data_IF_009689027816
#
_entry.id   IF_009689027816
#
_cell.length_a   1.000
_cell.length_b   1.000
_cell.length_c   1.000
_cell.angle_alpha   90.00
_cell.angle_beta   90.00
_cell.angle_gamma   90.00
#
_symmetry.space_group_name_H-M   'P 1'
#
loop_
_entity.id
_entity.type
_entity.pdbx_description
1 polymer ?
#
# COMPACT_ATOMS: atom_id res chain seq x y z
N UNK A 1 6.65 30.11 -81.84
CA UNK A 1 6.29 30.14 -80.24
C UNK A 1 6.58 30.45 -79.09
N UNK A 2 7.14 30.98 -79.04
CA UNK A 2 7.74 31.61 -77.33
C UNK A 2 7.21 32.56 -77.01
N UNK A 3 5.95 32.50 -76.18
CA UNK A 3 5.54 33.86 -76.20
C UNK A 3 4.64 33.66 -74.17
N UNK A 4 5.35 32.38 -73.66
CA UNK A 4 4.49 32.24 -72.40
C UNK A 4 5.47 32.21 -70.65
N UNK A 5 6.98 32.53 -71.49
CA UNK A 5 7.69 32.04 -70.13
C UNK A 5 7.98 33.56 -69.75
N UNK A 6 7.83 34.91 -70.06
CA UNK A 6 8.08 36.11 -69.52
C UNK A 6 6.93 36.49 -68.93
N UNK A 7 6.08 36.46 -68.88
CA UNK A 7 4.42 36.75 -68.13
C UNK A 7 4.15 36.00 -66.56
N UNK A 8 5.07 34.89 -66.62
CA UNK A 8 5.02 34.80 -65.18
C UNK A 8 5.88 34.66 -64.13
N UNK A 9 7.25 34.94 -64.61
CA UNK A 9 8.09 35.38 -64.04
C UNK A 9 8.09 36.85 -63.74
N UNK A 10 7.39 37.70 -63.92
CA UNK A 10 6.86 38.87 -63.46
C UNK A 10 6.05 39.17 -62.50
N UNK A 11 4.67 38.11 -62.59
CA UNK A 11 3.73 38.02 -61.52
C UNK A 11 4.48 37.25 -60.12
N UNK A 12 5.82 36.30 -60.45
CA UNK A 12 5.84 35.54 -59.28
C UNK A 12 6.90 36.95 -58.01
N UNK A 13 7.52 37.48 -58.96
CA UNK A 13 8.39 38.65 -58.51
C UNK A 13 7.62 39.74 -57.66
N UNK A 14 6.67 39.88 -58.01
CA UNK A 14 5.40 41.15 -57.56
C UNK A 14 4.53 40.35 -56.21
N UNK A 15 4.18 39.14 -56.45
CA UNK A 15 3.91 38.21 -55.25
C UNK A 15 5.09 38.60 -53.84
N UNK A 16 6.01 38.49 -54.48
CA UNK A 16 7.39 38.26 -53.08
C UNK A 16 7.39 39.70 -52.79
N UNK A 17 7.49 40.71 -53.46
CA UNK A 17 7.38 42.06 -52.67
C UNK A 17 6.43 42.75 -51.75
N UNK A 18 5.13 41.78 -52.38
CA UNK A 18 3.85 42.04 -51.78
C UNK A 18 4.07 41.76 -50.31
N UNK A 19 4.17 40.47 -50.15
CA UNK A 19 4.44 39.61 -48.56
C UNK A 19 6.19 40.17 -47.93
N UNK A 20 6.84 41.16 -48.80
CA UNK A 20 7.77 41.67 -47.87
C UNK A 20 7.43 42.76 -47.10
N UNK A 21 6.58 43.70 -47.87
CA UNK A 21 6.25 44.84 -47.32
C UNK A 21 4.58 44.57 -46.36
N UNK A 22 4.37 43.57 -45.95
CA UNK A 22 2.69 43.21 -45.05
C UNK A 22 3.80 42.14 -43.80
N UNK A 23 4.94 42.26 -43.50
CA UNK A 23 5.99 41.50 -43.02
C UNK A 23 6.29 42.35 -41.52
N UNK A 24 6.20 44.01 -41.61
CA UNK A 24 6.93 44.80 -41.02
C UNK A 24 6.03 45.34 -40.31
N UNK A 25 4.62 45.18 -40.52
CA UNK A 25 3.59 46.06 -39.22
C UNK A 25 3.15 44.96 -38.02
N UNK A 26 3.69 43.76 -38.04
CA UNK A 26 2.83 42.99 -36.69
C UNK A 26 4.33 42.07 -35.52
N UNK A 27 5.17 43.20 -35.72
CA UNK A 27 6.16 42.28 -35.09
C UNK A 27 6.38 42.74 -33.42
N UNK A 28 5.02 43.37 -33.14
CA UNK A 28 4.92 43.66 -31.57
C UNK A 28 3.71 42.47 -31.12
N UNK A 29 3.48 41.48 -31.28
CA UNK A 29 2.61 40.43 -31.36
C UNK A 29 2.44 39.07 -30.31
N UNK A 30 4.39 38.69 -30.98
CA UNK A 30 4.33 37.62 -30.92
C UNK A 30 5.45 37.41 -29.59
N UNK A 31 6.06 38.11 -28.46
CA UNK A 31 6.19 37.80 -27.53
C UNK A 31 5.57 37.55 -26.13
N UNK A 32 4.19 36.88 -26.20
CA UNK A 32 3.73 37.13 -24.77
C UNK A 32 3.04 35.49 -25.20
N UNK A 33 3.60 34.50 -25.79
CA UNK A 33 3.19 33.16 -26.20
C UNK A 33 3.86 32.08 -25.46
N UNK A 34 4.72 32.75 -24.29
CA UNK A 34 5.55 30.92 -23.99
C UNK A 34 6.25 31.40 -22.73
N UNK A 35 5.25 31.54 -21.95
CA UNK A 35 5.22 31.73 -20.14
C UNK A 35 3.93 30.50 -20.10
N UNK A 36 4.00 29.44 -20.83
CA UNK A 36 3.29 27.91 -19.92
C UNK A 36 3.68 27.63 -18.99
N UNK A 37 3.53 28.02 -17.99
CA UNK A 37 3.62 27.07 -16.58
C UNK A 37 4.02 25.65 -16.83
N UNK A 38 5.35 25.37 -16.92
CA UNK A 38 6.07 24.42 -16.75
C UNK A 38 5.55 24.17 -15.25
N UNK A 39 4.43 23.18 -15.06
CA UNK A 39 4.14 22.29 -14.14
C UNK A 39 4.91 21.17 -14.21
N UNK A 40 6.14 21.64 -13.37
CA UNK A 40 7.08 20.43 -13.18
C UNK A 40 6.05 19.42 -12.03
N UNK A 41 5.28 18.41 -12.87
CA UNK A 41 5.04 17.44 -11.95
C UNK A 41 6.07 16.80 -11.69
N UNK A 42 6.79 17.27 -10.61
CA UNK A 42 6.93 17.02 -8.95
C UNK A 42 6.11 15.20 -9.19
N UNK A 43 7.03 14.32 -9.22
CA UNK A 43 6.73 12.72 -9.17
C UNK A 43 7.13 13.26 -7.23
N UNK A 44 5.68 13.12 -6.50
CA UNK A 44 5.33 13.11 -5.00
C UNK A 44 6.41 12.09 -4.72
N UNK A 45 7.73 11.69 -4.36
CA UNK A 45 8.24 11.13 -3.85
C UNK A 45 7.86 10.63 -2.43
N UNK A 46 6.99 9.11 -2.20
CA UNK A 46 6.68 8.80 -0.95
C UNK A 46 7.33 8.99 -0.19
N UNK A 47 7.23 9.46 1.20
CA UNK A 47 7.73 9.50 2.28
C UNK A 47 8.25 7.89 2.82
N UNK A 48 9.62 7.60 3.12
CA UNK A 48 9.98 6.16 3.72
C UNK A 48 10.17 6.65 4.72
N UNK A 49 10.08 5.75 6.36
CA UNK A 49 10.46 5.65 7.41
C UNK A 49 10.88 4.77 7.54
N UNK A 50 12.23 4.52 8.20
CA UNK A 50 12.90 2.95 8.68
C UNK A 50 12.73 2.85 10.23
N UNK A 51 11.80 1.66 9.93
CA UNK A 51 11.56 1.15 11.77
C UNK A 51 12.70 1.34 12.53
N UNK A 52 13.89 1.49 12.70
CA UNK A 52 15.42 1.61 13.26
C UNK A 52 16.25 2.27 12.58
N UNK A 53 16.28 3.51 13.46
CA UNK A 53 17.22 4.77 12.72
C UNK A 53 19.00 4.10 12.54
N UNK A 54 19.50 3.27 13.58
CA UNK A 54 20.59 2.47 13.93
C UNK A 54 20.05 1.42 12.60
N UNK A 55 19.61 0.54 11.96
CA UNK A 55 19.24 -0.54 11.27
C UNK A 55 18.26 -1.46 12.35
N UNK A 56 18.45 -2.84 11.46
CA UNK A 56 17.23 -3.82 12.53
C UNK A 56 17.94 -4.32 13.74
N UNK A 57 17.59 -4.58 14.57
CA UNK A 57 17.73 -5.22 15.85
C UNK A 57 18.78 -6.77 15.50
N UNK A 58 20.32 -6.53 15.66
CA UNK A 58 21.36 -7.79 15.53
C UNK A 58 21.83 -8.07 14.11
N UNK A 59 21.18 -6.83 13.67
CA UNK A 59 21.56 -7.25 11.62
C UNK A 59 21.90 -4.89 11.59
N UNK A 60 22.34 -4.58 12.32
CA UNK A 60 22.20 -3.21 11.83
C UNK A 60 23.55 -2.94 11.00
N UNK A 61 24.79 -3.95 10.46
CA UNK A 61 25.89 -3.90 10.22
C UNK A 61 25.21 -3.97 8.43
N UNK A 62 24.21 -4.70 8.14
CA UNK A 62 23.52 -4.90 6.91
C UNK A 62 22.06 -3.55 6.34
N UNK A 63 22.24 -2.75 7.05
CA UNK A 63 21.04 -1.66 6.75
C UNK A 63 21.42 -0.83 5.78
N UNK A 64 22.95 -0.87 4.82
CA UNK A 64 23.20 0.02 4.03
C UNK A 64 23.62 -1.21 2.72
N UNK A 65 23.04 -2.21 3.26
CA UNK A 65 22.87 -3.55 1.88
C UNK A 65 22.03 -2.93 0.57
N UNK A 66 22.28 -3.42 -0.49
CA UNK A 66 21.27 -2.18 -1.39
C UNK A 66 19.81 -3.82 -1.23
N UNK A 67 18.61 -3.62 -1.55
CA UNK A 67 17.31 -4.23 -2.00
C UNK A 67 17.46 -4.51 -3.42
N UNK A 68 17.01 -6.06 -3.68
CA UNK A 68 16.79 -5.99 -5.03
C UNK A 68 15.55 -5.77 -5.41
N UNK A 69 15.03 -4.81 -6.74
CA UNK A 69 13.57 -4.61 -6.90
C UNK A 69 13.65 -5.04 -8.43
N UNK A 70 12.24 -5.19 -8.93
CA UNK A 70 11.92 -5.24 -10.30
C UNK A 70 10.26 -4.41 -10.06
N UNK A 71 9.53 -4.54 -11.27
CA UNK A 71 8.03 -3.45 -11.31
C UNK A 71 7.46 -4.11 -10.30
N UNK A 72 7.16 -5.31 -9.79
CA UNK A 72 6.58 -5.95 -9.04
C UNK A 72 6.36 -6.25 -7.67
N UNK A 73 7.76 -6.50 -7.45
CA UNK A 73 8.31 -7.64 -6.26
C UNK A 73 9.65 -6.60 -5.68
N UNK A 74 9.47 -7.03 -4.69
CA UNK A 74 11.50 -6.29 -3.74
C UNK A 74 11.72 -7.76 -2.99
N UNK A 75 12.95 -7.96 -2.75
CA UNK A 75 13.63 -8.78 -1.93
C UNK A 75 14.90 -8.10 -1.13
N UNK A 76 15.72 -9.06 -0.84
CA UNK A 76 16.77 -8.40 0.40
C UNK A 76 16.27 -6.99 1.18
N UNK A 77 15.61 -7.43 1.72
CA UNK A 77 15.28 -6.35 2.67
C UNK A 77 15.89 -6.84 3.94
N UNK A 78 16.82 -5.23 4.46
CA UNK A 78 17.66 -5.51 5.46
C UNK A 78 17.40 -4.31 6.57
N UNK A 79 17.25 -3.49 5.97
CA UNK A 79 16.69 -1.80 6.61
C UNK A 79 15.00 -1.95 6.27
N UNK A 80 14.23 -2.82 7.50
CA UNK A 80 12.75 -2.48 7.22
C UNK A 80 12.11 -1.10 7.36
N UNK A 81 10.94 -1.08 6.59
CA UNK A 81 10.16 0.63 5.83
C UNK A 81 8.61 0.51 6.06
N UNK A 82 8.70 1.42 6.59
CA UNK A 82 7.24 1.77 5.94
C UNK A 82 7.23 2.81 4.63
N UNK A 83 6.57 2.56 4.06
CA UNK A 83 6.18 3.77 2.32
C UNK A 83 4.77 4.08 3.04
N UNK A 84 4.66 5.52 3.05
CA UNK A 84 3.08 6.36 3.28
C UNK A 84 2.74 6.77 2.08
N UNK A 85 1.56 6.63 2.00
CA UNK A 85 0.48 6.73 1.55
C UNK A 85 -0.33 7.85 1.95
N UNK A 86 -0.68 9.10 1.83
CA UNK A 86 -1.68 10.18 2.53
C UNK A 86 -2.65 10.30 1.28
N UNK A 87 -3.85 9.89 1.97
CA UNK A 87 -5.05 10.23 1.17
C UNK A 87 -5.41 11.92 1.28
N UNK A 88 -6.13 13.00 0.31
CA UNK A 88 -5.99 13.65 -0.04
C UNK A 88 -6.42 14.58 1.46
N UNK A 89 -6.31 15.71 1.60
CA UNK A 89 -7.05 16.32 2.77
C UNK A 89 -8.24 16.32 3.40
N UNK A 90 -9.28 16.57 1.86
CA UNK A 90 -10.56 16.72 2.16
C UNK A 90 -11.26 14.78 2.67
N UNK A 91 -10.62 13.93 1.93
CA UNK A 91 -10.99 12.81 2.38
C UNK A 91 -10.73 12.36 3.65
N UNK A 92 -9.51 12.66 3.72
CA UNK A 92 -8.83 12.05 5.03
C UNK A 92 -9.91 11.99 6.39
N UNK A 93 -9.89 10.88 6.82
CA UNK A 93 -11.08 10.53 7.92
C UNK A 93 -10.30 10.03 9.48
N UNK A 94 -9.19 10.56 9.35
CA UNK A 94 -8.10 10.12 10.69
C UNK A 94 -8.28 8.54 10.78
N UNK A 95 -8.46 7.15 10.27
CA UNK A 95 -8.43 6.37 10.11
C UNK A 95 -6.81 5.56 9.28
N UNK A 96 -6.11 4.67 9.85
CA UNK A 96 -4.90 4.31 9.36
C UNK A 96 -4.82 2.82 9.18
N UNK A 97 -3.77 2.21 7.90
CA UNK A 97 -4.30 1.04 8.01
C UNK A 97 -2.59 0.47 7.18
N UNK A 98 -1.56 -0.49 8.00
CA UNK A 98 -0.72 -0.94 8.04
C UNK A 98 -1.16 -1.94 6.95
N UNK A 99 -0.09 -2.24 5.78
CA UNK A 99 0.01 -3.34 5.05
C UNK A 99 0.72 -4.30 4.90
N UNK A 100 0.87 -5.63 4.99
CA UNK A 100 2.02 -6.45 4.76
C UNK A 100 1.79 -7.10 3.58
N UNK A 101 2.49 -6.91 2.50
CA UNK A 101 2.18 -7.66 1.24
C UNK A 101 2.86 -8.80 1.10
N UNK A 102 2.06 -9.87 0.43
CA UNK A 102 2.36 -11.67 0.30
C UNK A 102 3.70 -11.77 -0.65
N UNK A 103 3.93 -12.46 -0.94
CA UNK A 103 5.34 -13.18 -1.71
C UNK A 103 6.13 -14.37 -1.19
N UNK A 104 5.32 -15.59 -0.29
CA UNK A 104 5.93 -16.29 0.36
C UNK A 104 7.07 -16.36 1.42
N UNK A 105 6.96 -15.06 1.95
CA UNK A 105 8.29 -14.71 2.56
C UNK A 105 9.57 -14.68 2.77
N UNK A 106 9.87 -14.72 0.39
CA UNK A 106 10.60 -14.83 -0.05
C UNK A 106 10.95 -13.45 -0.83
N UNK A 107 9.87 -12.80 -1.11
CA UNK A 107 9.62 -11.88 -2.01
C UNK A 107 8.47 -10.84 -1.10
N UNK A 108 8.49 -9.86 -1.50
CA UNK A 108 6.81 -8.94 -1.25
C UNK A 108 6.69 -8.54 -2.84
N UNK A 109 5.17 -8.89 -3.02
CA UNK A 109 4.49 -8.26 -3.98
C UNK A 109 4.15 -6.89 -3.82
N UNK A 110 4.85 -6.10 -3.85
CA UNK A 110 5.29 -4.29 -3.76
C UNK A 110 4.06 -3.92 -3.90
N UNK A 111 4.07 -4.11 -5.49
CA UNK A 111 2.90 -3.42 -6.69
C UNK A 111 1.10 -3.25 -6.06
N UNK A 112 1.19 -5.21 -6.52
CA UNK A 112 -0.36 -5.20 -6.26
C UNK A 112 -0.95 -5.60 -4.87
N UNK A 113 -0.64 -5.83 -3.93
CA UNK A 113 -0.29 -5.89 -2.79
C UNK A 113 0.21 -4.58 -1.81
N UNK A 114 0.80 -4.26 -1.89
CA UNK A 114 1.42 -3.06 -1.59
C UNK A 114 0.77 -1.55 -1.76
N UNK A 115 1.03 -1.22 -2.90
CA UNK A 115 0.90 -0.26 -3.63
C UNK A 115 -1.00 0.16 -3.75
N UNK A 116 -1.45 -0.85 -4.88
CA UNK A 116 -3.06 -0.68 -5.50
C UNK A 116 -3.83 -0.89 -3.52
N UNK A 117 -3.04 -1.77 -3.01
CA UNK A 117 -4.17 -1.38 -1.89
C UNK A 117 -3.95 -0.26 -1.14
N UNK A 118 -2.90 0.57 -0.81
CA UNK A 118 -2.56 1.43 -0.26
C UNK A 118 -3.06 2.94 -0.77
N UNK A 119 -3.49 2.49 -2.01
CA UNK A 119 -4.18 3.59 -3.47
C UNK A 119 -5.66 3.39 -2.81
N UNK A 120 -6.09 2.09 -2.99
CA UNK A 120 -7.85 2.01 -2.50
C UNK A 120 -7.69 2.59 -1.18
N UNK A 121 -7.03 2.11 -0.17
CA UNK A 121 -7.27 3.20 0.89
C UNK A 121 -7.30 4.92 0.88
N UNK A 122 -6.40 4.98 0.20
CA UNK A 122 -6.38 6.68 -0.06
C UNK A 122 -8.21 7.10 -0.53
N UNK A 123 -8.35 6.52 -1.29
CA UNK A 123 -9.70 6.62 -2.20
C UNK A 123 -10.80 6.73 -1.04
N UNK A 124 -11.23 6.00 -0.37
CA UNK A 124 -11.68 5.88 0.60
C UNK A 124 -11.39 6.76 1.99
N UNK A 125 -10.00 7.43 2.20
CA UNK A 125 -9.68 8.54 3.12
C UNK A 125 -8.91 7.49 4.38
N UNK A 126 -8.59 6.65 4.04
CA UNK A 126 -8.11 5.98 5.08
C UNK A 126 -6.26 6.29 4.84
N UNK A 127 -5.23 6.78 5.73
CA UNK A 127 -3.58 6.53 5.67
C UNK A 127 -3.14 5.27 5.75
N UNK A 128 -2.24 5.15 4.12
CA UNK A 128 -1.89 3.77 4.36
C UNK A 128 -0.45 3.85 4.27
N UNK A 129 -0.24 2.81 4.92
CA UNK A 129 1.61 2.70 5.22
C UNK A 129 1.58 1.06 4.81
N UNK A 130 2.68 1.04 3.38
CA UNK A 130 2.84 -0.23 3.35
C UNK A 130 4.26 -1.06 3.96
N UNK A 131 4.22 -2.24 4.46
CA UNK A 131 5.56 -2.44 5.00
C UNK A 131 6.61 -3.58 4.42
N UNK A 132 7.47 -3.06 4.20
CA UNK A 132 9.05 -3.77 3.76
C UNK A 132 9.39 -4.56 4.98
N UNK A 133 9.39 -5.78 5.33
CA UNK A 133 9.61 -6.85 6.29
C UNK A 133 10.58 -7.54 5.91
N UNK A 134 11.64 -7.93 6.72
CA UNK A 134 12.47 -9.14 6.62
C UNK A 134 12.35 -10.30 6.19
N UNK A 135 12.80 -11.01 5.33
CA UNK A 135 11.98 -12.28 4.69
C UNK A 135 13.01 -13.42 4.77
N UNK A 136 12.43 -14.19 5.70
CA UNK A 136 13.23 -15.68 5.90
C UNK A 136 13.32 -16.68 5.38
N UNK A 137 12.47 -16.43 4.26
CA UNK A 137 12.67 -17.53 3.09
C UNK A 137 13.18 -17.11 1.91
N UNK A 138 13.56 -16.35 2.07
CA UNK A 138 14.79 -15.87 0.56
C UNK A 138 16.29 -16.88 1.01
N UNK A 139 16.65 -17.11 -0.50
CA UNK A 139 17.67 -17.92 -0.48
C UNK A 139 18.51 -17.64 0.26
N UNK A 140 19.37 -17.93 1.24
CA UNK A 140 20.50 -18.00 1.97
C UNK A 140 20.31 -16.62 3.20
N UNK A 141 18.73 -16.35 3.25
CA UNK A 141 18.21 -15.54 4.59
C UNK A 141 19.16 -15.56 5.72
N UNK A 142 19.89 -14.55 6.20
CA UNK A 142 19.82 -14.99 7.41
C UNK A 142 18.54 -14.74 8.73
N UNK A 143 17.53 -14.51 8.48
CA UNK A 143 16.40 -14.50 9.21
C UNK A 143 15.48 -15.76 9.41
N UNK A 144 14.49 -15.40 11.00
CA UNK A 144 13.84 -16.15 10.87
C UNK A 144 12.28 -15.57 11.37
N UNK A 145 11.29 -16.41 11.06
CA UNK A 145 10.32 -15.21 11.58
C UNK A 145 9.81 -14.80 12.24
N UNK A 146 10.40 -14.55 13.74
CA UNK A 146 10.52 -14.05 14.77
C UNK A 146 10.94 -12.60 14.13
N UNK A 147 12.03 -12.42 13.25
CA UNK A 147 12.64 -11.05 12.68
C UNK A 147 11.64 -10.32 11.77
N UNK A 148 10.89 -11.26 11.46
CA UNK A 148 9.31 -10.54 10.29
C UNK A 148 8.54 -10.09 11.34
N UNK A 149 8.43 -10.94 12.43
CA UNK A 149 6.68 -10.18 13.42
C UNK A 149 7.60 -9.59 14.23
N UNK A 150 8.76 -8.84 14.45
CA UNK A 150 9.50 -7.53 15.16
C UNK A 150 9.45 -6.83 14.23
N UNK A 151 9.89 -6.64 13.04
CA UNK A 151 9.39 -5.71 11.94
C UNK A 151 7.87 -5.59 12.02
N UNK A 152 6.60 -5.82 11.86
CA UNK A 152 5.14 -5.99 11.89
C UNK A 152 4.53 -5.54 13.55
N UNK A 153 5.69 -5.86 14.25
CA UNK A 153 5.23 -4.94 16.13
C UNK A 153 5.71 -4.04 15.66
N UNK A 154 7.01 -3.76 15.35
CA UNK A 154 7.67 -2.37 15.34
C UNK A 154 7.01 -1.05 14.12
N UNK A 155 6.20 -1.75 13.22
CA UNK A 155 5.74 -1.22 12.28
C UNK A 155 4.23 -0.25 12.98
N UNK A 156 3.53 -1.21 13.69
CA UNK A 156 2.06 -1.12 14.45
C UNK A 156 2.74 0.44 15.56
N UNK A 157 3.62 0.02 16.59
CA UNK A 157 4.13 0.74 17.71
C UNK A 157 4.80 1.99 17.04
N UNK A 158 5.32 2.36 16.00
CA UNK A 158 5.83 3.43 15.25
C UNK A 158 4.70 4.64 14.63
N UNK A 159 3.99 4.16 13.75
CA UNK A 159 2.55 4.68 13.47
C UNK A 159 2.01 4.92 14.55
N UNK A 160 1.49 4.54 15.60
CA UNK A 160 0.70 4.81 16.60
C UNK A 160 1.52 5.70 17.71
N UNK A 161 2.70 5.79 17.37
CA UNK A 161 3.64 7.24 17.99
C UNK A 161 3.56 8.09 17.06
N UNK A 162 3.42 8.02 15.89
CA UNK A 162 3.52 8.87 15.04
C UNK A 162 2.34 9.80 14.33
N UNK A 163 1.10 9.26 15.36
CA UNK A 163 0.32 9.08 14.47
C UNK A 163 -1.04 11.44 14.36
N UNK A 164 -0.21 11.42 15.10
CA UNK A 164 -0.41 13.06 14.97
C UNK A 164 0.26 13.54 13.76
N UNK A 165 1.43 13.51 13.59
CA UNK A 165 1.97 13.94 12.70
C UNK A 165 1.47 13.42 11.12
N UNK A 166 0.59 12.02 11.35
CA UNK A 166 -0.21 11.77 10.16
C UNK A 166 -1.67 12.08 10.46
N UNK A 167 -2.08 12.88 11.16
CA UNK A 167 -3.73 13.28 11.43
C UNK A 167 -4.40 11.35 11.79
N UNK A 168 -4.01 10.59 11.91
CA UNK A 168 -4.15 9.22 12.64
C UNK A 168 -4.51 9.30 14.17
N UNK A 169 -6.48 8.78 14.15
CA UNK A 169 -6.34 8.26 15.77
C UNK A 169 -6.03 7.18 15.99
N UNK A 170 -5.30 6.85 16.97
CA UNK A 170 -4.88 5.70 17.53
C UNK A 170 -5.58 4.51 17.62
N UNK A 171 -6.79 4.39 17.71
CA UNK A 171 -8.34 3.52 18.41
C UNK A 171 -8.54 3.07 16.85
N UNK A 172 -7.97 3.69 15.87
CA UNK A 172 -8.50 3.74 14.40
C UNK A 172 -7.14 2.97 13.59
N UNK A 173 -6.68 2.21 13.80
CA UNK A 173 -5.09 1.77 12.79
C UNK A 173 -5.53 0.28 12.79
N UNK A 174 -5.87 -0.18 11.85
CA UNK A 174 -5.83 -1.33 11.22
C UNK A 174 -4.58 -2.36 10.66
N UNK A 175 -4.08 -3.10 11.05
CA UNK A 175 -3.50 -4.58 10.18
C UNK A 175 -3.98 -5.08 9.19
N UNK A 176 -3.51 -5.08 7.76
CA UNK A 176 -3.79 -5.94 6.53
C UNK A 176 -2.63 -6.85 6.22
N UNK A 177 -3.17 -7.85 5.68
CA UNK A 177 -1.95 -8.72 5.15
C UNK A 177 -2.70 -9.60 4.33
N UNK A 178 -1.43 -9.72 2.61
CA UNK A 178 -2.06 -10.70 1.78
C UNK A 178 -1.35 -12.04 1.92
N UNK A 179 -2.12 -12.99 1.66
CA UNK A 179 -1.44 -14.34 1.76
C UNK A 179 0.04 -14.80 2.91
N UNK A 180 1.08 -14.63 2.62
CA UNK A 180 2.49 -15.08 3.72
C UNK A 180 2.37 -13.30 4.43
N UNK A 181 2.18 -12.40 4.18
CA UNK A 181 1.89 -11.15 4.91
C UNK A 181 0.62 -11.20 5.71
N UNK A 182 -0.48 -12.10 5.13
CA UNK A 182 -1.26 -12.66 6.23
C UNK A 182 -1.30 -13.14 7.27
N UNK A 183 -0.25 -14.13 7.04
CA UNK A 183 0.54 -15.01 8.15
C UNK A 183 1.18 -13.97 9.38
N UNK A 184 1.72 -13.07 8.57
CA UNK A 184 2.69 -12.14 9.71
C UNK A 184 1.30 -11.35 10.55
N UNK A 185 0.72 -10.50 9.65
CA UNK A 185 -0.40 -9.74 10.19
C UNK A 185 -1.14 -10.49 11.37
N UNK A 186 -1.68 -11.62 10.82
CA UNK A 186 -1.99 -13.16 12.23
C UNK A 186 -1.15 -13.07 13.05
N UNK A 187 0.05 -12.73 12.59
CA UNK A 187 1.43 -13.52 13.68
C UNK A 187 1.22 -12.48 14.93
N UNK A 188 1.77 -10.64 14.30
CA UNK A 188 1.46 -9.48 15.31
C UNK A 188 0.15 -9.61 16.40
N UNK A 189 -1.12 -9.94 15.55
CA UNK A 189 -2.44 -9.68 16.25
C UNK A 189 -1.89 -10.31 17.54
N UNK A 190 -1.97 -11.72 17.25
CA UNK A 190 -2.75 -13.27 17.90
C UNK A 190 -1.03 -13.27 18.86
N UNK A 191 -0.35 -12.80 18.98
CA UNK A 191 0.66 -12.96 19.86
C UNK A 191 1.38 -11.83 20.45
N UNK A 192 0.22 -10.96 20.22
CA UNK A 192 0.03 -9.06 20.51
C UNK A 192 1.16 -9.15 22.52
N UNK A 193 0.52 -9.93 23.02
CA UNK A 193 0.57 -10.56 24.44
C UNK A 193 1.96 -11.08 25.24
N UNK A 194 2.26 -12.03 24.11
CA UNK A 194 2.99 -12.60 24.44
C UNK A 194 4.45 -12.45 24.37
N UNK A 195 4.65 -10.89 24.68
CA UNK A 195 6.18 -10.33 23.94
C UNK A 195 6.91 -10.03 25.44
N UNK A 196 8.24 -10.39 25.24
CA UNK A 196 9.19 -10.05 25.89
C UNK A 196 9.84 -8.96 25.48
N UNK A 197 8.88 -7.59 25.44
CA UNK A 197 10.00 -6.33 24.80
C UNK A 197 10.84 -5.82 25.47
N UNK A 198 12.40 -6.42 24.85
CA UNK A 198 13.54 -5.23 25.38
C UNK A 198 12.98 -4.00 24.54
N UNK A 199 13.01 -2.96 25.69
CA UNK A 199 12.74 -1.75 25.30
C UNK A 199 14.04 -0.73 24.95
N UNK A 200 14.01 -0.94 23.59
CA UNK A 200 15.26 -0.20 23.09
C UNK A 200 15.07 1.11 22.83
N UNK A 201 14.11 2.17 22.97
CA UNK A 201 13.52 3.60 22.71
C UNK A 201 12.28 3.70 23.33
N UNK A 202 11.63 4.63 22.80
CA UNK A 202 10.26 4.97 23.04
C UNK A 202 9.20 4.94 22.08
N UNK A 203 9.60 4.16 21.04
CA UNK A 203 8.71 3.83 20.50
C UNK A 203 8.11 2.23 20.63
N UNK A 204 8.97 2.08 21.75
CA UNK A 204 8.86 -0.11 22.11
C UNK A 204 8.11 0.18 23.60
N UNK A 205 7.41 1.31 24.30
CA UNK A 205 6.64 1.53 24.62
C UNK A 205 4.97 1.80 24.28
N UNK A 206 4.66 1.69 22.99
CA UNK A 206 3.99 1.81 22.40
C UNK A 206 3.05 0.66 22.34
N UNK A 207 1.39 0.45 22.25
CA UNK A 207 0.88 -1.08 21.91
C UNK A 207 1.03 -1.28 20.28
N UNK A 208 1.06 -2.71 20.50
CA UNK A 208 1.49 -3.32 18.65
C UNK A 208 0.03 -3.45 18.47
N UNK A 209 -0.65 -3.89 19.29
CA UNK A 209 -1.97 -4.41 18.96
C UNK A 209 -2.94 -3.74 18.30
N UNK A 210 -3.43 -4.44 16.92
CA UNK A 210 -4.01 -3.25 15.76
C UNK A 210 -5.80 -3.30 16.41
N UNK A 211 -6.35 -2.31 16.06
CA UNK A 211 -7.78 -2.13 16.15
C UNK A 211 -8.99 -2.76 15.50
N UNK A 212 -8.01 -3.41 14.23
CA UNK A 212 -8.67 -4.40 13.25
C UNK A 212 -7.67 -4.81 12.82
N UNK A 213 -8.48 -6.42 12.52
CA UNK A 213 -7.69 -6.59 11.32
C UNK A 213 -8.29 -7.51 9.97
N UNK A 214 -7.48 -7.38 8.55
CA UNK A 214 -8.14 -7.87 7.47
C UNK A 214 -6.91 -8.80 7.33
N UNK A 215 -7.63 -9.74 6.60
CA UNK A 215 -6.69 -11.09 6.06
C UNK A 215 -7.52 -11.88 4.71
N UNK A 216 -6.33 -11.36 3.70
CA UNK A 216 -6.87 -11.81 2.06
C UNK A 216 -5.77 -12.71 1.87
N UNK A 217 -6.40 -13.87 1.22
CA UNK A 217 -6.55 -15.19 1.35
C UNK A 217 -4.93 -15.68 1.65
N UNK A 218 -5.20 -15.31 3.38
CA UNK A 218 -4.22 -15.08 4.20
C UNK A 218 -3.28 -17.26 4.19
N UNK A 219 -1.92 -17.13 4.35
CA UNK A 219 -1.16 -18.72 4.46
C UNK A 219 -1.61 -19.39 5.34
N UNK A 220 -1.25 -20.87 4.90
CA UNK A 220 -1.73 -21.41 6.36
C UNK A 220 -1.38 -21.55 7.62
N UNK A 221 -0.03 -20.49 7.61
CA UNK A 221 0.92 -20.73 9.50
C UNK A 221 -0.35 -19.79 9.92
N UNK A 222 -0.89 -18.58 9.57
CA UNK A 222 -1.71 -17.92 10.49
C UNK A 222 -2.73 -18.17 11.91
N UNK A 223 -2.97 -19.49 11.43
CA UNK A 223 -3.76 -20.24 12.47
C UNK A 223 -3.92 -20.34 14.22
N UNK A 224 -3.84 -19.69 14.73
CA UNK A 224 -3.40 -19.72 16.15
C UNK A 224 -4.52 -21.08 16.65
N UNK A 225 -3.49 -21.56 18.19
CA UNK A 225 -4.36 -22.31 18.82
C UNK A 225 -5.93 -22.19 19.15
N UNK A 226 -5.93 -20.87 19.57
CA UNK A 226 -7.07 -20.21 19.97
C UNK A 226 -7.09 -18.84 19.78
N UNK A 227 -8.44 -17.91 19.76
CA UNK A 227 -8.22 -16.63 19.66
C UNK A 227 -9.02 -16.36 21.28
N UNK A 228 -8.56 -14.67 21.51
CA UNK A 228 -8.64 -13.75 23.09
C UNK A 228 -9.75 -13.67 22.58
N UNK A 229 -10.48 -13.30 24.03
CA UNK A 229 -12.17 -12.81 23.80
C UNK A 229 -12.08 -11.25 23.27
N UNK A 230 -10.89 -10.64 23.42
CA UNK A 230 -10.35 -9.58 23.43
C UNK A 230 -9.70 -9.50 21.87
N UNK A 231 -9.45 -10.55 21.07
CA UNK A 231 -9.33 -10.19 19.86
C UNK A 231 -9.64 -8.82 18.96
N UNK A 232 -8.64 -8.14 17.93
CA UNK A 232 -9.55 -7.06 17.18
C UNK A 232 -10.44 -7.82 16.22
N UNK A 233 -11.60 -7.27 15.93
CA UNK A 233 -12.66 -7.61 14.82
C UNK A 233 -12.20 -7.76 13.84
N UNK A 234 -12.21 -8.96 12.71
CA UNK A 234 -11.32 -9.44 11.78
C UNK A 234 -12.54 -9.52 10.22
N UNK A 235 -11.97 -8.77 9.42
CA UNK A 235 -12.50 -9.47 8.04
C UNK A 235 -11.21 -9.81 7.13
N UNK A 236 -12.30 -11.11 6.56
CA UNK A 236 -11.58 -12.16 6.04
C UNK A 236 -11.93 -12.42 4.19
N UNK A 237 -11.02 -12.32 3.35
CA UNK A 237 -11.60 -12.86 1.97
C UNK A 237 -10.77 -13.90 1.33
N UNK A 238 -11.14 -14.95 0.53
CA UNK A 238 -10.70 -15.87 -0.30
C UNK A 238 -11.41 -16.30 -1.07
N UNK A 239 -10.60 -17.30 -2.03
CA UNK A 239 -11.43 -18.20 -2.57
C UNK A 239 -11.46 -19.68 -1.96
N UNK A 240 -12.55 -20.53 -2.45
CA UNK A 240 -12.81 -21.72 -2.25
C UNK A 240 -12.02 -22.82 -2.47
N UNK A 241 -11.68 -22.29 -4.23
CA UNK A 241 -10.87 -23.18 -5.16
C UNK A 241 -9.09 -22.46 -4.81
N UNK A 242 -9.04 -22.15 -4.04
CA UNK A 242 -7.36 -21.57 -3.29
C UNK A 242 -6.88 -22.91 -2.52
N UNK A 243 -6.10 -23.80 -3.09
CA UNK A 243 -6.07 -24.72 -2.15
C UNK A 243 -4.74 -24.71 -1.26
N UNK A 244 -4.22 -23.64 -0.92
CA UNK A 244 -3.23 -23.44 0.17
C UNK A 244 -4.09 -22.05 1.09
N UNK A 245 -5.17 -21.42 0.78
CA UNK A 245 -5.25 -20.74 1.88
C UNK A 245 -6.83 -20.12 1.60
N UNK A 246 -7.48 -21.44 1.65
CA UNK A 246 -9.04 -21.46 1.81
C UNK A 246 -9.07 -22.05 2.99
N UNK A 247 -8.76 -22.82 3.51
CA UNK A 247 -8.65 -23.77 4.74
C UNK A 247 -8.16 -22.83 6.16
N UNK A 248 -7.35 -21.92 6.12
CA UNK A 248 -6.96 -20.97 7.19
C UNK A 248 -8.37 -19.94 7.27
N UNK A 249 -8.60 -19.59 6.74
CA UNK A 249 -9.99 -19.14 6.88
C UNK A 249 -11.07 -19.68 7.24
N UNK A 250 -11.63 -20.66 7.05
CA UNK A 250 -12.56 -21.65 7.90
C UNK A 250 -12.41 -21.70 9.32
N UNK A 251 -10.98 -22.10 9.19
CA UNK A 251 -10.67 -22.36 11.00
C UNK A 251 -10.75 -20.96 11.93
N UNK A 252 -10.07 -20.17 11.25
CA UNK A 252 -9.89 -18.67 11.35
C UNK A 252 -11.75 -18.38 12.04
N UNK A 253 -12.53 -18.59 11.37
CA UNK A 253 -13.79 -18.71 11.39
C UNK A 253 -14.60 -19.21 12.37
N UNK A 254 -13.80 -20.51 12.53
CA UNK A 254 -14.69 -21.40 13.63
C UNK A 254 -13.78 -20.73 14.89
N UNK A 255 -12.80 -20.25 15.05
CA UNK A 255 -12.08 -20.28 15.97
C UNK A 255 -12.64 -18.66 16.68
N UNK A 256 -12.64 -17.86 16.00
CA UNK A 256 -13.03 -16.41 16.12
C UNK A 256 -14.63 -16.36 16.70
N UNK A 257 -15.69 -17.33 15.93
CA UNK A 257 -17.20 -17.70 16.53
C UNK A 257 -17.03 -18.37 17.83
N UNK A 258 -16.05 -19.29 18.45
CA UNK A 258 -15.68 -19.74 19.75
C UNK A 258 -15.56 -18.35 20.76
N UNK A 259 -14.55 -18.03 20.10
CA UNK A 259 -14.34 -16.16 21.19
C UNK A 259 -15.33 -15.70 21.42
N UNK A 260 -16.13 -15.70 20.71
CA UNK A 260 -17.83 -14.59 20.40
C UNK A 260 -16.66 -12.62 19.69
N UNK A 261 -16.13 -12.77 19.03
CA UNK A 261 -15.43 -11.79 18.53
C UNK A 261 -15.64 -11.62 17.13
N UNK A 262 -16.37 -10.89 16.72
CA UNK A 262 -16.85 -9.79 15.75
C UNK A 262 -15.81 -10.16 14.27
N UNK A 263 -16.62 -11.17 13.35
CA UNK A 263 -15.59 -11.31 12.15
C UNK A 263 -17.06 -11.45 10.94
N UNK A 264 -16.21 -10.96 10.14
CA UNK A 264 -17.07 -10.95 8.69
C UNK A 264 -16.08 -12.11 7.78
N UNK A 265 -16.52 -12.87 6.67
CA UNK A 265 -15.87 -13.37 6.54
C UNK A 265 -17.07 -13.54 4.44
N UNK A 266 -15.69 -13.29 3.29
CA UNK A 266 -16.27 -13.68 2.06
C UNK A 266 -15.12 -15.17 1.41
N UNK A 267 -16.03 -15.90 1.47
CA UNK A 267 -15.49 -16.75 0.72
C UNK A 267 -15.71 -17.53 -0.73
N UNK A 268 -15.31 -16.92 -1.94
CA UNK A 268 -16.24 -17.27 -2.75
C UNK A 268 -15.70 -17.95 -3.99
N UNK A 269 -16.60 -18.93 -4.31
CA UNK A 269 -16.45 -20.12 -4.97
C UNK A 269 -15.39 -20.42 -6.02
N UNK A 270 -14.69 -19.77 -6.62
CA UNK A 270 -13.63 -19.74 -7.75
C UNK A 270 -12.84 -18.15 -7.18
N UNK A 271 -11.64 -18.33 -7.90
CA UNK A 271 -10.95 -17.00 -7.94
C UNK A 271 -9.47 -17.47 -7.47
N UNK A 272 -8.99 -18.78 -7.46
CA UNK A 272 -7.59 -19.00 -6.85
C UNK A 272 -6.63 -18.20 -6.40
N UNK A 273 -5.39 -18.51 -6.17
CA UNK A 273 -4.53 -17.63 -5.55
C UNK A 273 -4.13 -16.53 -5.76
N UNK A 274 -4.07 -15.24 -4.77
CA UNK A 274 -3.36 -14.00 -5.33
C UNK A 274 -4.15 -13.13 -6.19
N UNK A 275 -5.89 -13.56 -6.17
CA UNK A 275 -6.61 -12.02 -6.66
C UNK A 275 -6.38 -10.75 -6.72
N UNK A 276 -5.31 -10.22 -5.79
CA UNK A 276 -4.90 -8.86 -4.99
C UNK A 276 -6.36 -8.10 -4.65
N UNK A 277 -6.40 -6.66 -4.92
CA UNK A 277 -7.41 -6.02 -5.04
C UNK A 277 -8.62 -6.20 -5.80
N UNK A 278 -8.73 -7.41 -6.41
CA UNK A 278 -9.43 -8.06 -7.50
C UNK A 278 -9.31 -7.68 -8.86
N UNK A 279 -8.69 -6.76 -9.01
CA UNK A 279 -8.19 -6.40 -10.67
C UNK A 279 -7.65 -7.23 -11.82
N UNK A 280 -6.74 -7.67 -11.12
CA UNK A 280 -6.42 -9.62 -12.14
C UNK A 280 -6.98 -10.39 -11.92
N UNK A 281 -8.83 -10.62 -11.56
CA UNK A 281 -9.67 -11.49 -11.86
C UNK A 281 -10.66 -10.95 -13.11
N UNK A 282 -11.20 -12.06 -14.14
CA UNK A 282 -12.46 -11.60 -14.49
C UNK A 282 -13.55 -11.87 -13.73
N UNK A 283 -13.91 -12.66 -13.08
CA UNK A 283 -14.95 -12.56 -11.89
C UNK A 283 -15.55 -11.35 -11.27
N UNK A 284 -16.77 -10.87 -11.88
CA UNK A 284 -17.52 -9.85 -11.15
C UNK A 284 -17.14 -9.58 -9.40
N UNK A 285 -17.47 -10.68 -8.80
CA UNK A 285 -17.46 -11.10 -7.47
C UNK A 285 -16.49 -10.70 -6.67
N UNK A 286 -14.93 -11.28 -7.52
CA UNK A 286 -14.15 -10.98 -6.83
C UNK A 286 -13.52 -9.70 -7.39
N UNK A 287 -13.66 -8.60 -8.28
CA UNK A 287 -13.74 -7.66 -8.75
C UNK A 287 -13.98 -6.52 -8.08
N UNK A 288 -14.95 -6.58 -6.80
CA UNK A 288 -15.71 -6.09 -5.95
C UNK A 288 -15.58 -6.70 -4.82
N UNK A 289 -14.74 -7.37 -4.07
CA UNK A 289 -14.37 -7.57 -3.02
C UNK A 289 -14.08 -6.60 -2.10
N UNK A 290 -13.19 -5.22 -2.49
CA UNK A 290 -12.74 -4.25 -1.73
C UNK A 290 -14.21 -3.49 -1.81
N UNK A 291 -14.82 -3.35 -2.04
CA UNK A 291 -16.22 -3.01 -1.32
C UNK A 291 -17.24 -3.26 -0.51
N UNK A 292 -16.67 -4.60 -0.80
CA UNK A 292 -17.31 -5.18 0.56
C UNK A 292 -16.45 -5.40 2.20
N UNK A 293 -15.46 -4.76 1.90
CA UNK A 293 -14.68 -4.26 2.94
C UNK A 293 -14.59 -2.84 3.08
N UNK A 294 -15.02 -1.98 2.32
CA UNK A 294 -15.32 -0.53 2.49
C UNK A 294 -16.60 -0.95 3.34
N UNK A 295 -17.51 -1.29 3.31
CA UNK A 295 -18.89 -1.75 3.95
C UNK A 295 -18.94 -1.96 5.56
N UNK A 296 -17.68 -3.08 5.56
CA UNK A 296 -17.22 -3.54 6.83
C UNK A 296 -16.50 -2.50 7.41
N UNK A 297 -15.87 -1.55 7.24
CA UNK A 297 -14.68 -0.44 7.31
C UNK A 297 -15.86 0.33 7.91
N UNK A 298 -16.88 0.83 7.04
CA UNK A 298 -18.32 1.71 7.48
C UNK A 298 -19.02 1.12 8.27
N UNK A 299 -19.62 0.48 8.63
CA UNK A 299 -20.35 -0.41 9.88
C UNK A 299 -20.02 -0.80 11.09
N UNK A 300 -18.41 -0.65 11.06
CA UNK A 300 -17.56 -0.65 12.26
C UNK A 300 -17.37 0.51 12.69
N UNK A 301 -17.48 1.94 12.12
CA UNK A 301 -16.94 3.20 12.61
C UNK A 301 -15.67 3.41 12.40
N UNK A 302 -14.90 2.41 11.44
CA UNK A 302 -13.58 3.41 11.14
C UNK A 302 -13.48 4.05 10.34
N UNK A 303 -14.73 4.45 9.46
CA UNK A 303 -14.87 6.07 8.52
C UNK A 303 -14.77 6.77 8.53
N UNK A 304 -15.41 6.65 10.07
CA UNK A 304 -16.40 7.99 10.36
C UNK A 304 -15.48 9.28 10.51
N UNK A 305 -15.82 10.42 10.38
CA UNK A 305 -15.35 11.39 10.21
C UNK A 305 -15.20 12.03 11.89
N UNK A 306 -14.91 11.70 12.43
CA UNK A 306 -14.92 12.20 14.33
C UNK A 306 -13.43 12.98 14.00
N UNK A 307 -13.27 14.14 13.79
CA UNK A 307 -11.97 14.74 13.72
C UNK A 307 -11.61 14.72 15.21
N UNK A 308 -10.26 14.21 15.07
CA UNK A 308 -9.52 14.45 16.47
C UNK A 308 -9.39 15.47 16.91
N UNK A 309 -10.09 15.89 18.10
CA UNK A 309 -9.83 17.20 18.48
C UNK A 309 -8.75 17.38 19.62
#
# INVERSE_FOLDING_TARGET
MVVDGQLLSENYKRSQIINILTMKKNSSIILIILLAPFVLLAQDKKQIIYLWSAGAPGFESRKNEPEQAKDWWVKNIHNPSLTVYLPTKEKANGAAVIICPGGGHSQLVITAEGQDAAEYFNSIGVTAFVLKYRLFREENSPYKPENAIEDGRRAMRLVRQQASAFNVDTNRIGLMGFSAGGELAGWVTFNSSKENIVKRDSIDKQNCKPSFLMLVYPGPLVVPDSIQSNAPPLFMVAANDDECCSEPVVRLLQLYRKAKVKTEVHLYAQGKHAFNMGKRSSLKSINTWPERLTDWLSDNNYLNNNKVK
#
